data_IF_173967360488
#
_entry.id   IF_173967360488
#
_cell.length_a   1.000
_cell.length_b   1.000
_cell.length_c   1.000
_cell.angle_alpha   90.00
_cell.angle_beta   90.00
_cell.angle_gamma   90.00
#
_symmetry.space_group_name_H-M   'P 1'
#
loop_
_entity.id
_entity.type
_entity.pdbx_description
1 polymer ?
#
# COMPACT_ATOMS: atom_id res chain seq x y z
N UNK A 1 -35.09 -3.57 -13.72
CA UNK A 1 -35.12 -2.82 -12.22
C UNK A 1 -34.18 -3.48 -11.48
N UNK A 2 -33.83 -4.38 -11.82
CA UNK A 2 -33.27 -5.96 -10.25
C UNK A 2 -31.63 -5.42 -10.68
N UNK A 3 -31.15 -4.48 -12.31
CA UNK A 3 -29.68 -4.37 -11.98
C UNK A 3 -29.32 -3.14 -11.18
N UNK A 4 -30.34 -2.04 -11.54
CA UNK A 4 -30.20 -1.01 -11.19
C UNK A 4 -30.33 -0.65 -9.65
N UNK A 5 -30.72 -1.96 -8.90
CA UNK A 5 -31.22 -1.44 -7.45
C UNK A 5 -30.10 -2.31 -6.73
N UNK A 6 -29.12 -3.60 -7.53
CA UNK A 6 -28.00 -4.04 -6.84
C UNK A 6 -26.88 -2.75 -7.11
N UNK A 7 -26.88 -2.33 -7.95
CA UNK A 7 -25.80 -1.23 -8.21
C UNK A 7 -26.13 -0.32 -6.96
N UNK A 8 -27.26 0.61 -6.98
CA UNK A 8 -27.70 1.09 -6.02
C UNK A 8 -27.19 1.10 -4.25
N UNK A 9 -27.91 -0.53 -4.27
CA UNK A 9 -27.72 -1.14 -3.06
C UNK A 9 -26.05 -1.11 -2.39
N UNK A 10 -25.38 -1.32 -3.84
CA UNK A 10 -23.66 -1.65 -4.03
C UNK A 10 -22.58 -0.31 -3.28
N UNK A 11 -23.59 0.77 -4.40
CA UNK A 11 -22.60 2.20 -3.75
C UNK A 11 -23.50 2.90 -2.57
N UNK A 12 -24.23 2.10 -2.30
CA UNK A 12 -24.87 2.85 -0.68
C UNK A 12 -23.94 1.92 0.33
N UNK A 13 -23.90 0.63 -0.07
CA UNK A 13 -22.90 -0.08 1.10
C UNK A 13 -21.46 0.02 0.85
N UNK A 14 -20.96 0.50 -0.20
CA UNK A 14 -19.93 1.14 -0.07
C UNK A 14 -19.41 2.55 0.80
N UNK A 15 -20.65 3.57 0.51
CA UNK A 15 -20.78 4.89 1.14
C UNK A 15 -20.57 4.53 2.42
N UNK A 16 -21.57 3.52 3.12
CA UNK A 16 -21.63 3.69 4.42
C UNK A 16 -20.45 2.49 4.97
N UNK A 17 -19.85 2.19 4.50
CA UNK A 17 -18.51 1.16 5.21
C UNK A 17 -17.02 2.67 4.80
N UNK A 18 -17.30 3.56 4.00
CA UNK A 18 -16.45 4.50 3.80
C UNK A 18 -16.69 5.67 4.84
N UNK A 19 -18.11 6.09 5.40
CA UNK A 19 -18.44 6.95 6.25
C UNK A 19 -17.79 6.90 7.77
N UNK A 20 -17.22 6.23 8.25
CA UNK A 20 -16.28 6.22 9.80
C UNK A 20 -15.11 5.47 9.16
N UNK A 21 -14.06 6.04 8.01
CA UNK A 21 -13.24 5.88 7.81
C UNK A 21 -12.49 6.72 8.16
N UNK A 22 -11.08 6.80 9.11
CA UNK A 22 -10.48 8.21 9.51
C UNK A 22 -9.13 8.31 8.87
N UNK A 23 -8.69 8.61 7.97
CA UNK A 23 -7.61 8.33 7.64
C UNK A 23 -6.38 9.22 7.96
N UNK A 24 -4.94 9.17 8.72
CA UNK A 24 -4.42 9.82 9.30
C UNK A 24 -2.62 9.85 8.84
N UNK A 25 -2.04 10.88 9.15
CA UNK A 25 -0.49 10.80 8.71
C UNK A 25 0.28 9.78 9.75
N UNK A 26 0.73 8.78 8.95
CA UNK A 26 1.56 8.36 10.60
C UNK A 26 2.80 8.72 10.72
N UNK A 27 3.25 10.13 9.89
CA UNK A 27 4.51 10.63 10.57
C UNK A 27 4.20 11.25 12.08
N UNK A 28 3.05 11.74 12.19
CA UNK A 28 2.46 12.30 13.35
C UNK A 28 1.20 10.57 14.51
N UNK A 29 1.63 9.83 14.29
CA UNK A 29 1.29 8.87 14.76
C UNK A 29 1.86 8.63 16.12
N UNK A 30 1.06 8.31 17.09
CA UNK A 30 1.51 7.95 18.73
C UNK A 30 2.48 6.32 18.68
N UNK A 31 3.00 6.31 19.81
CA UNK A 31 3.52 4.90 19.84
C UNK A 31 2.98 3.72 19.83
N UNK A 32 1.74 3.84 20.24
CA UNK A 32 0.85 2.69 20.54
C UNK A 32 0.03 2.60 19.07
N UNK A 33 -0.14 3.53 18.28
CA UNK A 33 -0.77 3.62 17.04
C UNK A 33 0.40 2.57 16.28
N UNK A 34 2.06 3.08 16.50
CA UNK A 34 3.40 2.34 15.52
C UNK A 34 3.13 1.25 15.75
N UNK A 35 3.05 0.49 17.25
CA UNK A 35 3.10 -0.53 17.64
C UNK A 35 1.89 -1.28 16.82
N UNK A 36 0.77 -0.81 17.17
CA UNK A 36 -0.44 -1.55 16.30
C UNK A 36 -0.44 -1.90 14.92
N UNK A 37 0.37 -0.98 14.00
CA UNK A 37 1.20 -1.07 12.87
C UNK A 37 1.96 -2.08 12.35
N UNK A 38 2.75 -2.34 13.30
CA UNK A 38 4.25 -3.04 13.45
C UNK A 38 3.09 -4.44 13.37
N UNK A 39 2.14 -4.79 14.54
CA UNK A 39 1.76 -5.91 14.88
C UNK A 39 1.21 -6.73 13.06
N UNK A 40 0.49 -5.44 12.73
CA UNK A 40 -0.82 -5.89 11.17
C UNK A 40 0.27 -6.03 10.39
N UNK A 41 1.90 -5.15 10.12
CA UNK A 41 2.30 -5.61 9.31
C UNK A 41 3.38 -7.06 9.20
N UNK A 42 3.85 -7.84 10.90
CA UNK A 42 3.85 -9.21 10.79
C UNK A 42 2.95 -10.40 10.76
N UNK A 43 1.52 -9.88 11.07
CA UNK A 43 0.58 -10.63 10.67
C UNK A 43 0.21 -10.69 8.96
N UNK A 44 0.70 -9.72 8.32
CA UNK A 44 0.55 -9.88 6.82
C UNK A 44 2.15 -10.52 6.08
N UNK A 45 2.68 -11.15 7.35
CA UNK A 45 3.93 -11.85 6.46
C UNK A 45 3.85 -12.65 5.88
N UNK A 46 4.07 -13.57 5.25
CA UNK A 46 5.10 -13.05 4.18
C UNK A 46 4.76 -12.36 3.00
N UNK A 47 3.61 -12.04 3.19
CA UNK A 47 2.93 -11.20 1.76
C UNK A 47 3.57 -9.56 1.69
N UNK A 48 3.71 -9.31 3.19
CA UNK A 48 3.85 -7.80 3.13
C UNK A 48 5.50 -8.16 3.59
N UNK A 49 6.55 -7.54 4.17
CA UNK A 49 8.27 -7.84 4.00
C UNK A 49 8.04 -7.71 5.76
N UNK A 50 8.73 -8.49 6.41
CA UNK A 50 8.73 -8.94 7.91
C UNK A 50 9.36 -7.65 8.25
N UNK A 51 9.68 -7.08 9.47
CA UNK A 51 10.45 -5.87 10.07
C UNK A 51 11.18 -6.74 11.65
N UNK A 52 12.40 -6.06 12.16
CA UNK A 52 12.85 -6.68 13.33
C UNK A 52 12.28 -6.06 14.76
N UNK A 53 11.24 -4.89 14.52
CA UNK A 53 10.75 -3.97 15.35
C UNK A 53 10.29 -2.66 15.12
N UNK A 54 9.02 -2.44 16.12
CA UNK A 54 8.34 -1.23 15.63
C UNK A 54 9.72 -0.05 15.30
N UNK A 55 10.77 -0.18 16.06
CA UNK A 55 11.48 0.96 15.78
C UNK A 55 11.87 0.86 14.37
N UNK A 56 12.11 -0.14 13.74
CA UNK A 56 12.64 -0.22 12.20
C UNK A 56 11.15 0.19 11.77
N UNK A 57 10.18 -0.49 11.68
CA UNK A 57 8.70 0.47 10.99
C UNK A 57 8.77 1.92 11.62
N UNK A 58 9.21 2.88 12.79
CA UNK A 58 9.19 4.07 12.66
C UNK A 58 10.43 4.77 11.43
N UNK A 59 11.51 3.82 11.65
CA UNK A 59 12.25 4.92 10.51
C UNK A 59 11.72 4.46 9.33
N UNK A 60 11.17 3.72 8.67
CA UNK A 60 11.05 3.71 7.42
C UNK A 60 9.88 4.72 7.54
N UNK A 61 9.33 4.77 8.56
CA UNK A 61 7.95 5.78 8.20
C UNK A 61 8.83 7.35 8.35
N UNK A 62 9.91 7.91 9.18
CA UNK A 62 10.20 8.65 8.98
C UNK A 62 11.51 9.22 7.81
N UNK A 63 11.53 8.14 6.94
CA UNK A 63 12.29 8.42 5.71
C UNK A 63 11.23 8.22 4.71
N UNK A 64 10.18 8.15 5.04
CA UNK A 64 8.85 7.86 3.62
C UNK A 64 8.86 9.59 3.12
N UNK A 65 8.21 9.43 2.57
CA UNK A 65 7.67 11.05 1.84
C UNK A 65 5.56 11.17 2.31
N UNK A 66 4.94 10.15 1.80
CA UNK A 66 3.80 9.80 2.40
C UNK A 66 3.65 8.57 2.95
N UNK A 67 2.82 8.62 3.76
CA UNK A 67 2.64 7.30 4.80
C UNK A 67 1.52 7.75 5.73
N UNK A 68 0.71 6.88 5.50
CA UNK A 68 -1.22 7.23 6.38
C UNK A 68 -1.99 5.47 6.96
N UNK A 69 -1.94 5.96 8.13
CA UNK A 69 -2.73 4.65 8.35
C UNK A 69 -4.63 5.42 8.16
N UNK A 70 -5.07 4.05 8.60
CA UNK A 70 -6.87 4.18 8.39
C UNK A 70 -7.55 3.61 9.85
N UNK A 71 -8.65 4.45 10.64
CA UNK A 71 -9.10 3.55 11.28
C UNK A 71 -10.42 3.69 11.42
N UNK A 72 -11.13 2.96 11.38
CA UNK A 72 -12.74 2.43 11.66
C UNK A 72 -13.10 2.93 13.18
N UNK A 73 -14.16 3.49 13.70
CA UNK A 73 -14.56 3.25 14.70
C UNK A 73 -13.40 3.38 16.04
N UNK A 74 -11.95 3.71 15.83
CA UNK A 74 -11.43 4.07 16.93
C UNK A 74 -10.27 2.74 16.33
N UNK A 75 -10.36 1.39 15.82
CA UNK A 75 -10.03 0.72 15.39
C UNK A 75 -9.01 0.82 14.50
N UNK A 76 -7.54 0.62 14.35
CA UNK A 76 -6.53 0.12 12.80
C UNK A 76 -6.84 -0.38 12.15
N UNK A 77 -7.62 0.03 10.86
CA UNK A 77 -7.97 -1.65 9.91
C UNK A 77 -6.64 -1.35 8.86
N UNK A 78 -5.90 -0.34 8.56
CA UNK A 78 -4.95 -0.04 7.35
C UNK A 78 -4.17 0.98 7.50
N UNK A 79 -3.10 0.65 6.80
CA UNK A 79 -1.69 1.32 6.58
C UNK A 79 -1.39 1.20 5.28
N UNK A 80 -0.41 2.36 4.91
CA UNK A 80 0.72 2.62 3.73
C UNK A 80 1.50 3.69 3.97
N UNK A 81 2.68 2.69 3.41
CA UNK A 81 3.80 3.79 3.19
C UNK A 81 4.60 3.74 2.04
N UNK A 82 4.79 5.15 1.73
CA UNK A 82 5.23 5.61 0.04
C UNK A 82 6.70 5.84 0.58
N UNK A 83 8.01 5.94 -0.64
CA UNK A 83 9.13 6.66 -0.63
C UNK A 83 9.17 7.65 -1.70
N UNK A 84 9.77 8.48 -2.14
CA UNK A 84 10.16 9.24 -3.24
C UNK A 84 11.75 8.68 -3.51
N UNK A 85 11.91 8.77 -4.85
CA UNK A 85 13.74 9.04 -5.32
C UNK A 85 14.54 9.98 -4.19
N UNK A 86 15.52 9.15 -3.90
CA UNK A 86 16.66 9.55 -3.57
C UNK A 86 16.59 9.44 -1.73
N UNK A 87 15.64 8.75 -1.84
CA UNK A 87 16.03 7.77 -0.11
C UNK A 87 17.04 7.23 -0.03
N UNK A 88 17.06 7.64 1.60
CA UNK A 88 18.63 6.45 2.26
C UNK A 88 18.12 5.09 1.92
N UNK A 89 16.60 4.59 1.80
CA UNK A 89 16.18 3.31 1.90
C UNK A 89 16.50 2.33 1.03
N UNK A 90 17.68 1.01 1.63
CA UNK A 90 18.20 0.20 1.32
C UNK A 90 17.80 -1.21 0.88
N UNK A 91 16.30 -0.91 0.60
CA UNK A 91 15.57 -2.23 -0.35
C UNK A 91 16.23 -2.15 -1.39
N UNK A 92 16.68 -3.42 -2.05
CA UNK A 92 16.84 -3.88 -3.23
C UNK A 92 15.71 -2.99 -4.18
N UNK A 93 14.28 -3.93 -4.28
CA UNK A 93 13.16 -3.28 -4.86
C UNK A 93 13.05 -1.71 -4.84
N UNK A 94 13.03 -1.17 -3.94
CA UNK A 94 13.49 0.48 -4.19
C UNK A 94 14.39 1.22 -4.96
N UNK A 95 15.77 0.34 -4.61
CA UNK A 95 17.00 0.99 -5.31
C UNK A 95 16.64 0.60 -7.16
N UNK A 96 15.91 -0.44 -7.30
CA UNK A 96 15.58 -0.99 -8.70
C UNK A 96 15.31 0.33 -9.37
N UNK A 97 14.05 1.08 -8.73
CA UNK A 97 13.31 1.84 -9.32
C UNK A 97 13.79 3.28 -9.05
N UNK A 98 14.63 3.55 -7.99
CA UNK A 98 15.63 5.43 -7.91
C UNK A 98 16.75 4.89 -9.02
N UNK A 99 17.22 3.30 -9.35
CA UNK A 99 17.93 3.72 -10.32
C UNK A 99 17.28 3.83 -11.89
N UNK A 100 16.24 3.64 -11.93
CA UNK A 100 15.60 3.41 -13.15
C UNK A 100 14.89 4.81 -13.59
N UNK A 101 14.08 5.77 -12.63
CA UNK A 101 14.02 7.26 -12.50
C UNK A 101 14.07 7.54 -12.21
N UNK A 102 14.29 8.67 -12.88
CA UNK A 102 14.48 9.82 -11.50
C UNK A 102 13.90 10.47 -10.46
N UNK A 103 12.64 10.68 -11.04
CA UNK A 103 11.20 10.82 -10.08
C UNK A 103 10.00 9.79 -10.29
N UNK A 104 9.79 9.32 -9.21
CA UNK A 104 8.33 8.18 -8.81
C UNK A 104 7.95 8.44 -7.82
N UNK A 105 6.91 7.72 -7.09
CA UNK A 105 6.71 7.02 -5.98
C UNK A 105 6.79 6.02 -5.62
N UNK A 106 7.44 5.20 -4.99
CA UNK A 106 7.49 4.12 -4.68
C UNK A 106 6.34 3.50 -3.15
N UNK A 107 5.56 2.70 -3.48
CA UNK A 107 5.02 1.82 -2.92
C UNK A 107 5.59 0.95 -2.00
N UNK A 108 6.38 1.11 -0.84
CA UNK A 108 6.48 0.06 0.16
C UNK A 108 5.98 -0.83 0.61
N UNK A 109 5.22 -0.41 1.25
CA UNK A 109 4.43 -1.18 1.67
C UNK A 109 2.86 -1.24 2.15
N UNK A 110 2.05 -1.72 1.99
CA UNK A 110 0.28 -1.63 2.15
C UNK A 110 -0.06 -2.90 3.14
N UNK A 111 -1.37 -2.85 3.82
CA UNK A 111 -1.66 -3.27 4.85
C UNK A 111 -3.25 -3.11 5.01
N UNK A 112 -3.81 -4.22 4.91
CA UNK A 112 -4.92 -4.09 5.54
C UNK A 112 -5.46 -5.29 6.28
N UNK A 113 -6.60 -5.19 7.36
CA UNK A 113 -6.55 -6.11 8.68
C UNK A 113 -7.13 -7.16 7.39
N UNK A 114 -7.25 -8.33 7.96
CA UNK A 114 -7.97 -9.51 6.93
C UNK A 114 -9.56 -9.28 7.34
N UNK A 115 -10.27 -9.19 8.44
CA UNK A 115 -11.74 -8.71 8.77
C UNK A 115 -12.27 -7.73 7.78
N UNK A 116 -11.15 -7.05 7.12
CA UNK A 116 -11.53 -5.72 6.36
C UNK A 116 -11.26 -5.64 5.47
N UNK A 117 -10.68 -6.72 4.71
CA UNK A 117 -10.61 -7.58 3.52
C UNK A 117 -11.95 -7.60 2.41
N UNK A 118 -11.66 -6.97 1.29
CA UNK A 118 -12.40 -6.81 -0.06
C UNK A 118 -13.40 -5.27 0.42
N UNK A 119 -13.30 -5.22 0.97
CA UNK A 119 -14.35 -3.62 1.64
C UNK A 119 -14.16 -2.36 0.93
N UNK A 120 -13.09 -2.59 0.09
CA UNK A 120 -12.47 -1.15 -0.55
C UNK A 120 -11.64 -0.32 0.06
N UNK A 121 -11.26 -0.33 1.02
CA UNK A 121 -10.11 0.23 1.87
C UNK A 121 -8.94 0.37 1.01
N UNK A 122 -8.38 -1.06 0.56
CA UNK A 122 -7.21 -0.55 -0.26
C UNK A 122 -7.16 0.10 -1.55
N UNK A 123 -8.30 0.21 -1.69
CA UNK A 123 -8.53 0.92 -3.03
C UNK A 123 -8.60 2.57 -2.62
N UNK A 124 -9.38 2.60 -1.30
CA UNK A 124 -9.35 3.98 -0.85
C UNK A 124 -7.84 4.42 -0.72
N UNK A 125 -6.72 4.08 -0.01
CA UNK A 125 -5.77 4.27 0.32
C UNK A 125 -5.05 4.38 -0.86
N UNK A 126 -5.02 3.80 -2.10
CA UNK A 126 -3.96 4.04 -3.35
C UNK A 126 -4.80 5.14 -4.17
N UNK A 127 -6.67 5.15 -3.65
CA UNK A 127 -6.89 6.42 -4.69
C UNK A 127 -6.64 7.51 -4.17
N UNK A 128 -6.42 7.66 -2.53
CA UNK A 128 -5.67 8.44 -1.79
C UNK A 128 -4.19 9.53 -2.19
N UNK A 129 -3.62 8.11 -2.49
CA UNK A 129 -2.11 8.03 -3.51
C UNK A 129 -1.86 8.75 -4.37
N UNK A 130 -3.27 8.20 -4.97
CA UNK A 130 -2.81 8.58 -6.49
C UNK A 130 -3.64 10.19 -6.63
N UNK A 131 -4.39 10.72 -5.77
CA UNK A 131 -5.05 12.07 -5.65
C UNK A 131 -4.02 13.11 -5.30
N UNK A 132 -3.13 12.62 -4.21
CA UNK A 132 -2.32 13.53 -3.81
C UNK A 132 -0.64 13.91 -4.85
N UNK A 133 -1.01 12.62 -5.60
CA UNK A 133 0.58 12.49 -6.74
C UNK A 133 -0.27 13.70 -8.19
N UNK A 134 -1.37 13.18 -8.09
CA UNK A 134 -1.84 13.38 -9.51
C UNK A 134 -1.24 15.13 -10.06
N UNK A 135 -1.47 16.14 -9.18
CA UNK A 135 -0.60 17.22 -9.52
C UNK A 135 0.89 17.64 -9.98
N UNK A 136 1.90 16.53 -9.61
CA UNK A 136 3.41 16.12 -9.94
C UNK A 136 3.46 15.08 -10.77
N UNK A 137 2.33 14.32 -11.56
CA UNK A 137 2.42 13.51 -12.96
C UNK A 137 3.16 12.43 -12.34
N UNK A 138 3.87 12.02 -10.96
CA UNK A 138 4.71 11.25 -10.84
C UNK A 138 4.54 9.14 -11.45
N UNK A 139 5.22 8.54 -12.10
CA UNK A 139 5.48 7.21 -12.03
C UNK A 139 5.27 6.62 -10.53
N UNK A 140 3.83 5.68 -10.69
CA UNK A 140 3.56 5.12 -9.14
C UNK A 140 4.43 3.60 -9.51
N UNK A 141 5.16 3.57 -8.51
CA UNK A 141 6.27 1.90 -8.40
C UNK A 141 5.45 1.16 -7.46
N UNK A 142 5.60 -0.24 -7.75
CA UNK A 142 5.64 -1.02 -6.63
C UNK A 142 6.17 -2.57 -6.47
N UNK A 143 5.98 -3.39 -5.83
CA UNK A 143 6.64 -4.93 -6.38
C UNK A 143 5.07 -5.91 -5.19
N UNK A 144 5.34 -7.19 -6.08
CA UNK A 144 4.22 -7.75 -5.65
C UNK A 144 4.67 -9.06 -5.38
N UNK A 145 4.65 -9.97 -4.43
CA UNK A 145 5.34 -11.34 -4.08
C UNK A 145 4.70 -12.07 -5.21
N UNK A 146 5.41 -12.77 -5.65
CA UNK A 146 5.41 -13.98 -6.91
C UNK A 146 5.51 -15.60 -6.41
N UNK A 147 7.12 -15.00 -5.66
CA UNK A 147 7.45 -16.78 -4.18
C UNK A 147 7.23 -16.07 -3.28
N UNK A 148 6.74 -16.44 -1.98
CA UNK A 148 5.42 -16.92 -2.58
C UNK A 148 4.28 -16.03 -3.01
N UNK A 149 3.39 -16.60 -3.25
CA UNK A 149 2.13 -15.70 -4.92
C UNK A 149 1.73 -15.28 -4.01
N UNK A 150 1.57 -14.18 -4.12
CA UNK A 150 0.10 -12.94 -3.47
C UNK A 150 -0.52 -12.77 -5.06
N UNK A 151 -1.54 -13.60 -5.40
CA UNK A 151 -2.47 -13.56 -6.11
C UNK A 151 -3.34 -12.43 -6.01
N UNK A 152 -3.95 -11.98 -4.97
CA UNK A 152 -4.76 -10.77 -4.76
C UNK A 152 -4.07 -9.81 -4.62
N UNK A 153 -3.07 -9.26 -4.60
CA UNK A 153 -2.24 -8.08 -4.75
C UNK A 153 -1.77 -7.74 -5.90
N UNK A 154 -1.92 -9.31 -7.08
CA UNK A 154 -1.71 -9.44 -7.99
C UNK A 154 -2.68 -8.65 -9.02
N UNK A 155 -3.95 -9.64 -8.70
CA UNK A 155 -4.98 -8.90 -9.20
C UNK A 155 -5.55 -7.39 -9.10
N UNK A 156 -5.39 -7.13 -7.35
CA UNK A 156 -5.36 -5.73 -7.14
C UNK A 156 -4.99 -4.77 -7.91
N UNK A 157 -3.57 -4.86 -7.88
CA UNK A 157 -2.79 -4.10 -9.18
C UNK A 157 -3.38 -3.81 -10.18
N UNK A 158 -3.37 -4.93 -10.90
CA UNK A 158 -3.79 -4.73 -11.54
C UNK A 158 -5.50 -3.75 -12.11
N UNK A 159 -6.63 -4.02 -11.49
CA UNK A 159 -7.06 -3.86 -11.39
C UNK A 159 -7.10 -2.00 -11.24
N UNK A 160 -5.88 -1.83 -10.18
CA UNK A 160 -6.01 -0.43 -9.79
C UNK A 160 -5.21 0.14 -10.84
N UNK A 161 -4.42 -0.40 -12.50
CA UNK A 161 -4.13 -0.01 -13.64
C UNK A 161 -2.72 -0.33 -13.98
N UNK A 162 -2.62 -0.75 -12.63
CA UNK A 162 -0.44 -0.70 -12.78
C UNK A 162 -0.58 -1.86 -14.12
N UNK A 163 0.06 -1.80 -14.47
CA UNK A 163 1.48 -2.56 -15.69
C UNK A 163 2.26 -3.44 -14.86
N UNK A 164 2.19 -4.78 -15.44
CA UNK A 164 3.61 -5.48 -14.78
C UNK A 164 4.54 -5.32 -15.89
N UNK A 165 6.26 -4.93 -15.50
CA UNK A 165 6.79 -4.79 -16.27
C UNK A 165 8.34 -5.39 -16.20
N UNK A 166 8.55 -6.31 -15.07
CA UNK A 166 9.80 -7.09 -14.65
C UNK A 166 9.58 -8.06 -13.75
N UNK A 167 10.36 -8.68 -13.65
CA UNK A 167 10.26 -9.84 -12.48
C UNK A 167 12.22 -10.02 -11.96
N UNK A 168 12.06 -9.94 -10.52
CA UNK A 168 13.21 -10.32 -9.69
C UNK A 168 13.67 -11.52 -8.91
N UNK A 169 14.18 -12.21 -9.06
CA UNK A 169 14.56 -13.22 -7.54
C UNK A 169 15.57 -12.74 -6.88
N UNK A 170 14.74 -12.39 -5.89
CA UNK A 170 15.81 -11.93 -4.68
C UNK A 170 16.54 -12.94 -3.90
N UNK A 171 16.24 -14.12 -3.91
CA UNK A 171 16.59 -15.68 -3.61
C UNK A 171 15.79 -16.57 -4.08
N UNK A 172 15.99 -17.84 -3.61
CA UNK A 172 15.88 -18.94 -4.07
C UNK A 172 14.14 -19.27 -3.90
N UNK A 173 13.80 -18.47 -2.50
CA UNK A 173 12.09 -19.02 -1.66
C UNK A 173 11.38 -17.20 -2.21
N UNK A 174 12.26 -16.02 -2.78
CA UNK A 174 11.51 -14.75 -2.64
C UNK A 174 11.90 -14.67 -3.96
N UNK A 175 10.59 -14.45 -5.10
CA UNK A 175 10.48 -13.79 -6.14
C UNK A 175 9.64 -12.33 -6.09
N UNK A 176 9.57 -11.72 -6.77
CA UNK A 176 8.61 -10.30 -7.30
C UNK A 176 8.30 -10.04 -8.39
N UNK A 177 7.31 -9.32 -8.87
CA UNK A 177 7.17 -9.18 -9.83
C UNK A 177 7.11 -7.30 -9.60
N UNK A 178 8.05 -6.29 -10.56
CA UNK A 178 7.65 -5.34 -10.60
C UNK A 178 6.06 -4.29 -11.36
N UNK A 179 5.66 -3.45 -10.71
CA UNK A 179 4.04 -2.80 -11.65
C UNK A 179 4.66 -1.66 -11.17
N UNK A 180 4.03 -1.21 -12.41
CA UNK A 180 4.20 0.36 -12.58
C UNK A 180 2.83 1.13 -12.68
N UNK A 181 2.20 2.02 -12.87
CA UNK A 181 1.21 3.12 -12.97
C UNK A 181 1.79 4.76 -13.60
N UNK A 182 2.04 4.87 -14.79
CA UNK A 182 1.78 5.98 -15.02
C UNK A 182 -0.13 7.20 -14.41
N UNK A 183 0.43 8.01 -13.58
CA UNK A 183 -0.93 8.96 -13.24
C UNK A 183 -0.77 10.20 -14.05
N UNK A 184 -1.53 10.11 -14.95
CA UNK A 184 -2.21 11.56 -15.93
C UNK A 184 -3.09 11.74 -15.95
#
# INVERSE_FOLDING_TARGET
LNVLILMVLGVLQTLIIMSNLVLSNLKTANKDTIEEIYILNQDLTPMVGSLNSSNELKDLIDMSSHSFYIEKKGELVAFIVCLRENSIYKSQNYIHFDKKYERFLYIDRVGVKKKHDNKGIGTYLYEHIFNINDENGLRICAEVNIEPKNEISLRFHQKMGFKETSEKSINSDYKVKYVEKDVR
#
